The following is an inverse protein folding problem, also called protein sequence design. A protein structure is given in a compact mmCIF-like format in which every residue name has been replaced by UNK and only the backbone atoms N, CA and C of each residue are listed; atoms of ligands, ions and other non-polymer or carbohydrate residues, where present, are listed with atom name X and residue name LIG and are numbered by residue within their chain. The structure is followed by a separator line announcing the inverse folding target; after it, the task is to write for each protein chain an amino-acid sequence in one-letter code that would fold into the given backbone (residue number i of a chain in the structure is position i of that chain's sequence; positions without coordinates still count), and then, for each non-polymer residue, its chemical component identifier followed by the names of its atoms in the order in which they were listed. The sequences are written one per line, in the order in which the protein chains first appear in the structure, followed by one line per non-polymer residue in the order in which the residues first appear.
data_IF_449343646629
#
_entry.id   IF_449343646629
#
_cell.length_a   1.000
_cell.length_b   1.000
_cell.length_c   1.000
_cell.angle_alpha   90.00
_cell.angle_beta   90.00
_cell.angle_gamma   90.00
#
_symmetry.space_group_name_H-M   'P 1'
#
loop_
_entity.id
_entity.type
_entity.pdbx_description
1 polymer ?
#
# COMPACT_ATOMS: atom_id res chain seq x y z
N UNK A 1 56.24 15.55 48.61
CA UNK A 1 57.09 16.51 47.71
C UNK A 1 56.20 15.67 46.26
N UNK A 2 57.09 16.48 45.48
CA UNK A 2 56.34 16.86 44.14
C UNK A 2 56.71 16.77 42.85
N UNK A 3 56.07 16.38 42.35
CA UNK A 3 56.30 16.21 40.58
C UNK A 3 55.93 16.27 39.40
N UNK A 4 55.01 17.09 38.56
CA UNK A 4 54.24 17.48 37.79
C UNK A 4 54.91 16.53 36.17
N UNK A 5 54.26 15.87 35.46
CA UNK A 5 54.54 15.77 33.99
C UNK A 5 52.67 16.09 33.75
N UNK A 6 52.53 17.06 33.06
CA UNK A 6 52.48 17.68 31.51
C UNK A 6 52.11 16.66 30.60
N UNK A 7 51.07 16.76 29.63
CA UNK A 7 50.26 17.84 29.01
C UNK A 7 50.18 17.22 27.60
N UNK A 8 48.99 17.85 27.05
CA UNK A 8 48.30 17.65 25.51
C UNK A 8 47.21 16.52 25.65
N UNK A 9 46.16 17.28 25.42
CA UNK A 9 45.86 18.14 24.30
C UNK A 9 45.52 17.74 22.98
N UNK A 10 44.18 17.85 22.16
CA UNK A 10 43.72 18.02 21.23
C UNK A 10 42.91 16.94 20.14
N UNK A 11 41.95 16.63 19.98
CA UNK A 11 41.31 16.42 18.96
C UNK A 11 40.71 14.86 18.57
N UNK A 12 39.29 15.05 18.71
CA UNK A 12 38.49 15.97 17.24
C UNK A 12 37.10 15.71 17.54
N UNK A 13 36.55 16.52 17.93
CA UNK A 13 35.27 16.51 17.85
C UNK A 13 34.67 16.89 16.45
N UNK A 14 33.40 16.31 16.00
CA UNK A 14 32.80 16.37 14.77
C UNK A 14 32.80 14.85 13.81
N UNK A 15 32.03 14.26 13.62
CA UNK A 15 31.38 13.79 12.53
C UNK A 15 29.87 13.05 12.64
N UNK A 16 29.12 14.26 13.21
CA UNK A 16 27.37 14.15 12.98
C UNK A 16 26.87 15.07 12.01
N UNK A 17 27.40 14.42 10.91
CA UNK A 17 27.12 15.12 9.16
C UNK A 17 26.60 13.66 8.62
N UNK A 18 25.49 13.78 7.68
CA UNK A 18 25.13 13.45 6.97
C UNK A 18 24.09 11.52 6.97
N UNK A 19 22.98 11.33 7.47
CA UNK A 19 21.99 11.04 6.88
C UNK A 19 20.53 11.35 7.24
N UNK A 20 20.44 12.46 7.05
CA UNK A 20 19.58 13.51 6.03
C UNK A 20 18.88 12.75 4.92
N UNK A 21 18.17 11.52 5.18
CA UNK A 21 17.26 11.02 4.39
C UNK A 21 15.77 11.72 4.99
N UNK A 22 15.11 12.41 4.53
CA UNK A 22 14.25 13.14 4.67
C UNK A 22 13.33 12.42 4.53
N UNK A 23 12.79 11.22 5.14
CA UNK A 23 11.50 10.92 5.52
C UNK A 23 10.77 12.01 6.41
N UNK A 24 9.90 12.59 5.05
CA UNK A 24 8.48 13.67 5.33
C UNK A 24 8.04 12.74 6.41
N UNK A 25 8.21 13.04 7.88
CA UNK A 25 7.20 12.42 8.58
C UNK A 25 5.81 12.87 8.07
N UNK A 26 5.20 11.86 6.88
CA UNK A 26 3.87 11.50 6.37
C UNK A 26 3.46 10.87 8.04
N UNK A 27 2.65 12.04 8.32
CA UNK A 27 1.60 12.04 9.47
C UNK A 27 1.05 10.43 9.55
N UNK A 28 1.68 9.46 9.33
CA UNK A 28 1.10 8.02 9.58
C UNK A 28 -0.68 8.36 9.72
N UNK A 29 -1.49 8.61 8.47
CA UNK A 29 -2.86 8.86 7.92
C UNK A 29 -3.55 7.55 9.40
N UNK A 30 -4.33 8.01 10.02
CA UNK A 30 -4.89 6.70 11.02
C UNK A 30 -4.91 5.80 10.41
N UNK A 31 -5.20 4.76 10.95
CA UNK A 31 -5.38 3.06 10.00
C UNK A 31 -6.74 3.25 9.61
N UNK A 32 -6.78 3.45 8.73
CA UNK A 32 -8.69 3.75 8.08
C UNK A 32 -8.93 1.73 8.31
N UNK A 33 -10.09 1.76 8.89
CA UNK A 33 -11.08 0.37 9.15
C UNK A 33 -12.07 0.52 8.18
N UNK A 34 -11.70 -0.60 7.09
CA UNK A 34 -12.90 -0.80 6.16
C UNK A 34 -13.58 -1.97 6.79
N UNK A 35 -15.28 -1.84 6.72
CA UNK A 35 -15.96 -2.91 6.69
C UNK A 35 -16.85 -2.98 5.19
N UNK A 36 -16.97 -4.02 5.04
CA UNK A 36 -17.60 -4.64 3.84
C UNK A 36 -19.10 -4.88 3.56
N UNK A 37 -20.05 -4.54 2.39
CA UNK A 37 -21.31 -4.63 2.80
C UNK A 37 -21.61 -6.54 2.66
N UNK A 38 -22.80 -6.78 3.56
CA UNK A 38 -22.85 -7.92 4.03
C UNK A 38 -23.08 -8.93 2.77
N UNK A 39 -23.15 -8.39 1.34
CA UNK A 39 -23.42 -9.52 -0.09
C UNK A 39 -21.64 -9.07 -1.22
N UNK A 40 -20.65 -8.31 -0.57
CA UNK A 40 -19.85 -7.80 -1.14
C UNK A 40 -19.14 -8.79 -1.84
N UNK A 41 -19.33 -9.79 -1.50
CA UNK A 41 -18.26 -10.94 -2.11
C UNK A 41 -18.48 -11.58 -3.47
N UNK A 42 -20.46 -11.55 -3.60
CA UNK A 42 -20.90 -11.47 -4.94
C UNK A 42 -20.47 -10.66 -6.02
N UNK A 43 -19.73 -9.21 -5.61
CA UNK A 43 -19.44 -8.32 -6.44
C UNK A 43 -18.14 -8.14 -6.36
N UNK A 44 -17.31 -8.91 -6.18
CA UNK A 44 -16.18 -8.93 -6.25
C UNK A 44 -15.53 -9.60 -7.43
N UNK A 45 -14.28 -9.55 -8.22
CA UNK A 45 -14.14 -9.79 -9.43
C UNK A 45 -12.23 -10.12 -9.17
N UNK A 46 -11.95 -11.58 -9.44
CA UNK A 46 -10.64 -11.44 -9.52
C UNK A 46 -9.83 -10.89 -9.97
N UNK A 47 -8.59 -10.28 -10.14
CA UNK A 47 -7.76 -10.05 -10.74
C UNK A 47 -6.98 -10.91 -11.63
N UNK A 48 -6.03 -10.92 -12.35
CA UNK A 48 -4.96 -12.08 -13.05
C UNK A 48 -3.85 -11.41 -13.32
N UNK A 49 -2.91 -11.89 -12.46
CA UNK A 49 -1.39 -11.77 -12.61
C UNK A 49 -1.12 -12.42 -13.52
N UNK A 50 -0.60 -11.19 -14.23
CA UNK A 50 0.78 -11.02 -15.45
C UNK A 50 1.92 -10.67 -15.72
N UNK A 51 2.18 -10.69 -14.19
CA UNK A 51 3.42 -10.15 -13.58
C UNK A 51 4.66 -11.24 -13.82
N UNK A 52 6.01 -10.91 -13.31
CA UNK A 52 7.42 -12.61 -13.18
C UNK A 52 7.31 -13.27 -12.11
N UNK A 53 6.19 -13.03 -11.42
CA UNK A 53 5.61 -14.03 -10.34
C UNK A 53 6.34 -12.90 -8.69
N UNK A 54 6.52 -13.77 -7.70
CA UNK A 54 6.61 -13.11 -6.50
C UNK A 54 8.04 -12.56 -5.83
N UNK A 55 8.88 -13.12 -6.73
CA UNK A 55 10.27 -12.53 -6.70
C UNK A 55 10.78 -10.84 -7.27
N UNK A 56 9.34 -10.55 -7.91
CA UNK A 56 9.63 -9.19 -8.40
C UNK A 56 9.25 -8.30 -7.41
N UNK A 57 9.74 -6.73 -7.75
CA UNK A 57 9.66 -5.77 -6.93
C UNK A 57 8.28 -5.27 -7.11
N UNK A 58 7.40 -5.68 -8.06
CA UNK A 58 6.16 -5.02 -8.40
C UNK A 58 5.41 -6.50 -9.87
N UNK A 59 4.27 -6.33 -9.78
CA UNK A 59 3.78 -7.80 -10.55
C UNK A 59 2.70 -6.93 -11.35
N UNK A 60 2.38 -7.13 -12.12
CA UNK A 60 1.36 -6.34 -13.51
C UNK A 60 -0.16 -7.25 -12.70
N UNK A 61 -1.19 -6.55 -12.48
CA UNK A 61 -2.54 -7.23 -12.25
C UNK A 61 -3.40 -6.84 -13.34
N UNK A 62 -3.87 -7.58 -13.90
CA UNK A 62 -5.05 -7.74 -15.25
C UNK A 62 -6.30 -6.88 -14.47
N UNK A 63 -6.95 -6.11 -15.12
CA UNK A 63 -8.53 -6.14 -14.61
C UNK A 63 -9.21 -6.27 -16.09
N UNK A 64 -10.20 -7.59 -15.51
CA UNK A 64 -10.87 -7.60 -16.59
C UNK A 64 -12.21 -7.18 -17.16
N UNK A 65 -12.15 -7.15 -18.57
CA UNK A 65 -13.19 -5.87 -19.48
C UNK A 65 -14.67 -6.34 -18.73
N UNK A 66 -15.10 -7.35 -18.30
CA UNK A 66 -16.46 -7.33 -17.96
C UNK A 66 -17.10 -6.67 -16.82
N UNK A 67 -16.19 -6.20 -16.18
CA UNK A 67 -16.71 -5.32 -14.82
C UNK A 67 -17.44 -4.21 -14.94
N UNK A 68 -18.43 -4.49 -14.54
CA UNK A 68 -19.67 -2.63 -14.80
C UNK A 68 -19.31 -1.42 -14.82
N UNK A 69 -19.38 -0.34 -15.16
CA UNK A 69 -19.23 0.94 -14.88
C UNK A 69 -19.02 1.37 -13.24
N UNK A 70 -18.02 2.03 -13.16
CA UNK A 70 -17.93 2.39 -11.49
C UNK A 70 -16.54 2.55 -11.07
N UNK A 71 -16.64 2.76 -9.60
CA UNK A 71 -14.82 2.91 -9.41
C UNK A 71 -15.01 1.94 -8.47
N UNK A 72 -13.95 1.32 -8.39
CA UNK A 72 -13.18 0.18 -8.09
C UNK A 72 -12.33 0.44 -6.64
N UNK A 73 -12.43 -0.37 -5.83
CA UNK A 73 -11.06 -0.17 -5.01
C UNK A 73 -10.38 -1.79 -5.36
N UNK A 74 -9.04 -2.11 -4.83
CA UNK A 74 -8.36 -3.64 -4.80
C UNK A 74 -8.33 -4.02 -3.34
N UNK A 75 -8.77 -5.25 -3.20
CA UNK A 75 -8.75 -6.10 -2.42
C UNK A 75 -7.93 -7.19 -2.63
N UNK A 76 -7.78 -7.69 -1.11
CA UNK A 76 -7.02 -8.99 -1.02
C UNK A 76 -7.43 -9.99 -0.19
N UNK A 77 -7.50 -11.57 -0.50
CA UNK A 77 -7.73 -12.30 0.44
C UNK A 77 -7.02 -12.81 1.30
N UNK A 78 -6.96 -12.46 2.34
CA UNK A 78 -5.96 -13.07 3.51
C UNK A 78 -6.98 -14.05 4.47
N UNK A 79 -6.53 -15.42 4.90
CA UNK A 79 -7.08 -15.96 5.44
C UNK A 79 -8.53 -16.33 5.33
N UNK A 80 -8.90 -15.93 4.23
CA UNK A 80 -10.19 -15.69 3.75
C UNK A 80 -11.13 -14.52 4.19
N UNK A 81 -10.34 -13.85 4.70
CA UNK A 81 -11.00 -12.32 5.08
C UNK A 81 -10.10 -11.17 4.35
N UNK A 82 -11.83 -10.46 3.68
CA UNK A 82 -11.11 -8.44 2.71
C UNK A 82 -9.96 -8.06 3.12
N UNK A 83 -9.61 -7.86 2.96
CA UNK A 83 -8.68 -6.22 3.08
C UNK A 83 -8.25 -5.50 2.11
N UNK A 84 -8.46 -4.18 1.72
CA UNK A 84 -8.53 -3.25 1.49
C UNK A 84 -7.07 -2.63 1.21
N UNK A 85 -6.83 -3.32 -0.01
CA UNK A 85 -5.31 -2.15 -0.64
C UNK A 85 -4.96 -0.72 -0.70
N UNK A 86 -4.58 -0.25 0.24
CA UNK A 86 -4.65 0.98 0.17
C UNK A 86 -3.83 1.83 -0.54
N UNK A 87 -4.71 2.77 -1.42
CA UNK A 87 -3.77 3.37 -2.59
C UNK A 87 -4.50 3.03 -3.73
N UNK A 88 -5.07 1.64 -3.98
CA UNK A 88 -5.27 0.79 -5.18
C UNK A 88 -6.98 1.47 -5.60
N UNK A 89 -7.15 2.48 -6.54
CA UNK A 89 -8.50 2.08 -6.74
C UNK A 89 -8.46 2.83 -8.23
N UNK A 90 -9.58 2.30 -9.29
CA UNK A 90 -9.62 2.82 -10.31
C UNK A 90 -11.16 2.64 -11.23
N UNK A 91 -11.16 3.12 -12.10
CA UNK A 91 -12.58 3.53 -12.77
C UNK A 91 -12.47 2.55 -13.96
N UNK A 92 -14.00 2.02 -14.17
CA UNK A 92 -14.06 1.52 -15.45
C UNK A 92 -15.03 2.03 -16.05
N UNK A 93 -14.88 2.85 -17.55
CA UNK A 93 -15.64 4.06 -17.93
C UNK A 93 -16.82 2.77 -18.84
N UNK A 94 -16.66 1.58 -19.12
CA UNK A 94 -17.20 1.06 -19.91
C UNK A 94 -16.89 0.89 -21.34
N UNK A 95 -15.88 1.60 -21.75
CA UNK A 95 -15.01 1.20 -22.75
C UNK A 95 -13.95 -0.70 -23.05
N UNK A 96 -14.93 -1.16 -23.82
CA UNK A 96 -14.56 -2.87 -23.93
C UNK A 96 -13.28 -3.04 -24.46
N UNK A 97 -12.43 -1.74 -25.14
CA UNK A 97 -10.97 -1.84 -25.85
C UNK A 97 -9.87 -0.75 -25.56
N UNK A 98 -10.78 -1.10 -23.81
CA UNK A 98 -9.68 0.07 -23.15
C UNK A 98 -8.96 -1.61 -22.27
N UNK A 99 -7.63 -1.94 -21.69
CA UNK A 99 -7.51 -2.86 -21.16
C UNK A 99 -6.91 -2.02 -19.99
N UNK A 100 -7.30 -2.33 -18.53
CA UNK A 100 -6.20 -2.06 -17.53
C UNK A 100 -5.72 -2.91 -16.84
N UNK A 101 -4.61 -2.30 -16.41
CA UNK A 101 -3.11 -3.25 -15.86
C UNK A 101 -2.69 -2.44 -14.42
N UNK A 102 -2.79 -2.93 -12.95
CA UNK A 102 -2.60 -2.29 -11.86
C UNK A 102 -1.42 -2.88 -11.74
N UNK A 103 -0.13 -1.75 -11.16
CA UNK A 103 1.31 -2.37 -10.93
C UNK A 103 1.42 -2.37 -8.90
N UNK A 104 1.31 -3.81 -8.85
CA UNK A 104 1.21 -3.67 -7.51
C UNK A 104 2.52 -4.08 -6.60
N UNK A 105 3.20 -4.36 -5.07
CA UNK A 105 3.79 -4.98 -5.09
C UNK A 105 3.44 -6.63 -5.26
N UNK A 106 4.70 -7.13 -5.14
CA UNK A 106 4.74 -8.66 -5.75
C UNK A 106 4.06 -9.32 -4.69
N UNK A 107 4.33 -8.96 -2.83
CA UNK A 107 3.86 -9.29 -1.61
C UNK A 107 2.50 -9.34 -2.08
N UNK A 108 1.58 -9.18 -2.68
CA UNK A 108 -0.04 -9.31 -2.88
C UNK A 108 -0.50 -10.26 -3.59
N UNK A 109 -1.20 -11.36 -2.82
CA UNK A 109 -2.01 -12.79 -3.93
C UNK A 109 -3.33 -12.50 -3.47
N UNK A 110 -4.26 -13.30 -4.25
CA UNK A 110 -5.68 -13.39 -4.75
C UNK A 110 -6.45 -12.38 -4.25
N UNK A 111 -5.97 -11.24 -5.40
CA UNK A 111 -6.16 -9.83 -5.44
C UNK A 111 -7.70 -9.87 -6.15
N UNK A 112 -8.42 -9.08 -5.82
CA UNK A 112 -9.76 -8.82 -6.61
C UNK A 112 -10.24 -7.24 -6.34
N UNK A 113 -10.61 -6.85 -7.46
CA UNK A 113 -11.62 -5.69 -7.99
C UNK A 113 -12.74 -5.64 -7.02
N UNK A 114 -13.05 -4.45 -5.93
CA UNK A 114 -14.23 -4.56 -5.50
C UNK A 114 -14.93 -3.26 -5.67
N UNK A 115 -16.64 -3.34 -6.27
CA UNK A 115 -16.72 -2.41 -6.25
C UNK A 115 -17.28 -1.07 -4.96
N UNK A 116 -16.72 0.34 -5.25
CA UNK A 116 -16.19 1.03 -4.10
C UNK A 116 -17.66 1.13 -3.38
N UNK A 117 -18.61 0.85 -3.68
CA UNK A 117 -19.99 1.11 -2.92
C UNK A 117 -19.80 0.31 -2.11
N UNK A 118 -19.26 -0.99 -2.22
CA UNK A 118 -19.19 -2.21 -1.12
C UNK A 118 -18.51 -2.00 0.04
N UNK A 119 -17.50 -0.87 0.10
CA UNK A 119 -16.44 -0.48 0.92
C UNK A 119 -17.27 0.50 1.85
N UNK A 120 -17.30 0.10 3.34
CA UNK A 120 -17.75 1.08 4.16
C UNK A 120 -16.85 1.85 5.03
N UNK A 121 -16.18 2.81 4.86
CA UNK A 121 -15.05 3.55 5.09
C UNK A 121 -15.57 4.04 6.75
N UNK A 122 -14.77 3.02 7.32
CA UNK A 122 -15.26 3.68 8.97
C UNK A 122 -14.15 4.43 9.38
N UNK A 123 -13.78 5.73 9.43
CA UNK A 123 -13.28 6.58 10.15
C UNK A 123 -13.33 6.00 11.67
N UNK A 124 -12.10 5.87 12.12
CA UNK A 124 -11.29 5.66 13.59
C UNK A 124 -12.15 6.71 14.16
N UNK A 125 -12.98 6.76 14.97
CA UNK A 125 -13.62 7.42 15.49
C UNK A 125 -13.06 8.76 16.66
N UNK A 126 -13.31 9.71 16.08
CA UNK A 126 -12.83 11.14 16.93
C UNK A 126 -13.52 10.51 18.19
N UNK A 127 -12.64 9.97 19.45
CA UNK A 127 -12.84 10.16 20.73
C UNK A 127 -13.20 11.83 21.28
#
# INVERSE_FOLDING_TARGET
MSKHIWGFWAGAALLAALSGCAATGQKAAAPVTYQFAPDWSEHSKSLFNQGPGVSAGTTSWWVPTILPRGTYRVIQRVDGKPQVVDGYRFEIDGNVNKEIHLMLPAAYSNVEALDEKYIIDVKPGTQ
#
